data_IF_759858001655
#
_entry.id   IF_759858001655
#
_cell.length_a   1.000
_cell.length_b   1.000
_cell.length_c   1.000
_cell.angle_alpha   90.00
_cell.angle_beta   90.00
_cell.angle_gamma   90.00
#
_symmetry.space_group_name_H-M   'P 1'
#
loop_
_entity.id
_entity.type
_entity.pdbx_description
1 polymer ?
#
# COMPACT_ATOMS: atom_id res chain seq x y z
N UNK A 1 13.26 -3.48 -6.21
CA UNK A 1 12.68 -2.30 -6.68
C UNK A 1 11.77 -1.92 -6.02
N UNK A 2 10.62 -2.62 -5.59
CA UNK A 2 9.62 -1.81 -4.53
C UNK A 2 9.71 -1.45 -3.41
N UNK A 3 10.94 -2.03 -2.96
CA UNK A 3 11.45 -1.76 -1.52
C UNK A 3 12.24 -0.24 -0.77
N UNK A 4 13.00 0.22 -2.39
CA UNK A 4 13.41 1.21 -2.64
C UNK A 4 12.40 2.41 -2.27
N UNK A 5 11.25 2.27 -3.14
CA UNK A 5 10.18 3.76 -3.33
C UNK A 5 8.77 3.77 -2.79
N UNK A 6 8.90 3.11 -1.42
CA UNK A 6 8.07 3.06 -0.90
C UNK A 6 8.03 3.70 0.84
N UNK A 7 9.81 3.87 1.26
CA UNK A 7 10.49 3.92 2.42
C UNK A 7 10.56 3.03 2.99
N UNK A 8 10.19 1.72 2.46
CA UNK A 8 10.33 0.67 3.60
C UNK A 8 12.16 0.29 3.27
N UNK A 9 12.94 1.41 3.96
CA UNK A 9 14.11 0.86 3.91
C UNK A 9 14.47 -0.09 5.18
N UNK A 10 13.74 0.19 6.18
CA UNK A 10 13.84 -0.55 7.60
C UNK A 10 12.91 -2.03 7.24
N UNK A 11 12.11 -2.09 6.54
CA UNK A 11 11.07 -3.29 6.25
C UNK A 11 11.43 -4.18 5.47
N UNK A 12 12.20 -5.22 6.67
CA UNK A 12 12.74 -6.43 5.91
C UNK A 12 11.86 -7.27 5.27
N UNK A 13 11.79 -8.37 4.83
CA UNK A 13 10.86 -9.49 4.17
C UNK A 13 10.48 -10.37 5.60
N UNK A 14 11.01 -10.39 6.47
CA UNK A 14 10.84 -10.89 7.94
C UNK A 14 9.18 -9.87 8.13
N UNK A 15 9.68 -8.70 8.54
CA UNK A 15 8.44 -7.90 9.08
C UNK A 15 7.06 -7.72 8.41
N UNK A 16 7.06 -8.30 7.10
CA UNK A 16 5.49 -8.57 6.76
C UNK A 16 4.81 -10.30 7.52
N UNK A 17 6.02 -10.89 8.19
CA UNK A 17 5.47 -11.88 9.02
C UNK A 17 5.63 -11.79 10.45
N UNK A 18 6.52 -10.76 11.19
CA UNK A 18 6.48 -10.59 12.26
C UNK A 18 5.71 -9.50 13.07
N UNK A 19 5.64 -8.62 12.23
CA UNK A 19 4.91 -7.49 12.24
C UNK A 19 3.06 -7.93 12.85
N UNK A 20 2.69 -9.11 12.10
CA UNK A 20 1.58 -9.32 12.35
C UNK A 20 1.40 -9.56 13.42
N UNK A 21 2.32 -10.01 14.69
CA UNK A 21 2.08 -10.83 16.05
C UNK A 21 2.66 -9.34 17.25
N UNK A 22 3.05 -8.66 16.89
CA UNK A 22 4.26 -7.60 17.75
C UNK A 22 3.03 -6.58 18.50
N UNK A 23 2.44 -5.90 19.22
CA UNK A 23 1.46 -4.78 19.37
C UNK A 23 2.96 -3.71 19.45
N UNK A 24 2.88 -2.97 18.38
CA UNK A 24 4.00 -1.76 17.90
C UNK A 24 2.80 -0.95 17.47
N UNK A 25 3.05 0.40 17.60
CA UNK A 25 2.11 1.63 16.78
C UNK A 25 2.37 1.91 15.26
N UNK A 26 3.82 1.60 14.92
CA UNK A 26 3.52 0.68 13.50
C UNK A 26 2.61 0.30 12.38
N UNK A 27 2.01 -0.80 13.33
CA UNK A 27 0.70 -1.80 12.82
C UNK A 27 0.30 -1.02 11.97
N UNK A 28 -0.65 -0.34 12.28
CA UNK A 28 -1.43 0.59 11.98
C UNK A 28 -1.44 0.67 10.06
N UNK A 29 -0.77 1.86 10.10
CA UNK A 29 -0.34 2.18 8.85
C UNK A 29 0.07 1.03 8.03
N UNK A 30 0.71 0.30 8.50
CA UNK A 30 1.20 -0.70 7.54
C UNK A 30 -0.06 -1.83 6.99
N UNK A 31 -0.99 -2.11 8.18
CA UNK A 31 -1.99 -2.86 7.84
C UNK A 31 -3.25 -1.94 6.70
N UNK A 32 -3.09 -0.72 7.54
CA UNK A 32 -4.04 0.22 6.35
C UNK A 32 -3.23 -0.14 4.80
N UNK A 33 -2.25 -0.11 4.45
CA UNK A 33 -1.50 0.21 3.24
C UNK A 33 -2.03 -1.03 2.56
N UNK A 34 -1.74 -2.31 3.58
CA UNK A 34 -1.79 -4.05 2.90
C UNK A 34 -3.31 -3.99 2.93
N UNK A 35 -4.18 -3.17 3.69
CA UNK A 35 -5.17 -3.08 2.86
C UNK A 35 -6.04 -2.67 1.45
N UNK A 36 -5.08 -1.13 1.07
CA UNK A 36 -5.54 -0.59 0.31
C UNK A 36 -4.76 -1.41 -1.29
N UNK A 37 -3.12 -2.31 -0.93
CA UNK A 37 -2.71 -3.04 -1.92
C UNK A 37 -3.62 -4.07 -2.39
N UNK A 38 -4.77 -4.72 -1.23
CA UNK A 38 -5.25 -5.96 -1.52
C UNK A 38 -6.60 -5.37 -2.25
N UNK A 39 -7.38 -3.77 -1.42
CA UNK A 39 -8.26 -3.87 -2.53
C UNK A 39 -7.81 -3.55 -3.86
N UNK A 40 -6.98 -2.69 -4.32
CA UNK A 40 -6.45 -2.03 -5.60
C UNK A 40 -6.35 -3.87 -6.42
N UNK A 41 -5.68 -4.63 -5.91
CA UNK A 41 -5.79 -5.83 -6.84
C UNK A 41 -7.09 -6.87 -7.04
N UNK A 42 -7.94 -6.14 -5.81
CA UNK A 42 -9.07 -7.35 -5.71
C UNK A 42 -9.64 -6.45 -6.90
N UNK A 43 -10.01 -5.03 -6.90
CA UNK A 43 -10.58 -4.05 -8.07
C UNK A 43 -10.13 -4.32 -9.52
N UNK A 44 -8.60 -5.02 -9.41
CA UNK A 44 -8.00 -5.24 -11.27
C UNK A 44 -8.77 -6.66 -11.77
N UNK A 45 -8.69 -7.31 -10.80
CA UNK A 45 -9.40 -9.23 -10.78
C UNK A 45 -10.54 -8.74 -10.74
N UNK A 46 -11.27 -8.23 -10.47
CA UNK A 46 -12.86 -7.86 -10.46
C UNK A 46 -12.83 -7.39 -12.43
N UNK A 47 -12.31 -6.30 -12.81
CA UNK A 47 -12.13 -5.77 -14.11
C UNK A 47 -11.86 -6.59 -15.30
N UNK A 48 -10.84 -7.27 -14.82
CA UNK A 48 -10.06 -8.54 -15.68
C UNK A 48 -11.33 -9.64 -16.29
N UNK A 49 -12.21 -10.00 -14.65
CA UNK A 49 -13.26 -11.15 -15.53
C UNK A 49 -14.72 -10.32 -15.86
N UNK A 50 -14.98 -9.22 -15.42
CA UNK A 50 -16.38 -8.82 -15.56
C UNK A 50 -16.27 -7.79 -16.64
N UNK A 51 -15.14 -7.42 -17.28
CA UNK A 51 -14.62 -6.32 -18.40
C UNK A 51 -14.01 -6.48 -19.13
N UNK A 52 -13.21 -7.74 -19.23
CA UNK A 52 -12.03 -8.02 -19.97
C UNK A 52 -11.47 -7.04 -20.13
N UNK A 53 -10.91 -5.57 -19.08
CA UNK A 53 -10.04 -4.95 -19.34
C UNK A 53 -8.92 -5.51 -18.28
N UNK A 54 -7.58 -5.31 -18.98
CA UNK A 54 -6.33 -5.49 -17.74
C UNK A 54 -5.62 -3.65 -17.94
N UNK A 55 -4.82 -3.81 -17.05
CA UNK A 55 -4.00 -2.21 -16.28
C UNK A 55 -2.64 -2.64 -16.58
N UNK A 56 -1.99 -2.29 -17.04
CA UNK A 56 -0.37 -2.45 -16.00
C UNK A 56 0.19 -2.00 -14.90
N UNK A 57 0.95 -2.85 -14.13
CA UNK A 57 1.00 -2.79 -12.95
C UNK A 57 1.22 -1.64 -12.35
N UNK A 58 2.03 -0.67 -13.47
CA UNK A 58 2.37 1.02 -12.86
C UNK A 58 1.42 1.24 -12.33
N UNK A 59 0.01 1.02 -13.47
CA UNK A 59 -1.20 1.91 -13.02
C UNK A 59 -1.85 1.41 -12.04
N UNK A 60 -1.55 0.24 -11.46
CA UNK A 60 -1.89 -0.08 -10.37
C UNK A 60 -1.43 0.36 -8.99
N UNK A 61 -0.12 0.66 -8.84
CA UNK A 61 0.75 1.16 -8.03
C UNK A 61 0.75 3.09 -8.54
N UNK A 62 0.02 3.28 -9.48
CA UNK A 62 0.00 4.80 -9.52
C UNK A 62 -1.33 5.25 -8.45
N UNK A 63 -2.21 4.46 -8.91
CA UNK A 63 -3.48 4.38 -7.96
C UNK A 63 -3.53 4.04 -6.72
N UNK A 64 -2.44 3.23 -6.04
CA UNK A 64 -2.10 2.69 -4.48
C UNK A 64 -1.62 4.13 -3.91
N UNK A 65 -0.73 4.87 -4.84
CA UNK A 65 -0.01 5.75 -4.41
C UNK A 65 -0.71 6.87 -3.98
N UNK A 66 -1.68 7.80 -5.22
CA UNK A 66 -3.00 8.56 -5.12
C UNK A 66 -3.61 8.16 -3.76
N UNK A 67 -4.42 7.43 -4.20
CA UNK A 67 -5.29 6.47 -2.57
C UNK A 67 -4.51 6.82 -1.49
N UNK A 68 -3.29 6.43 -1.13
CA UNK A 68 -2.76 6.64 -0.21
C UNK A 68 -2.23 8.13 0.50
N UNK A 69 -1.80 8.68 -0.55
CA UNK A 69 -1.79 10.29 -0.47
C UNK A 69 -3.31 11.16 -0.07
N UNK A 70 -4.43 10.93 -0.81
CA UNK A 70 -5.42 11.53 -0.35
C UNK A 70 -5.54 10.74 1.36
N UNK A 71 -5.51 9.47 1.84
CA UNK A 71 -5.94 9.01 3.08
C UNK A 71 -4.83 9.88 4.02
N UNK A 72 -3.44 9.75 3.43
CA UNK A 72 -2.83 10.98 4.22
C UNK A 72 -3.15 12.26 4.92
N UNK A 73 -3.79 12.89 3.57
CA UNK A 73 -4.28 14.23 3.45
C UNK A 73 -5.36 14.65 4.55
N UNK A 74 -6.72 13.08 4.11
CA UNK A 74 -7.26 13.48 5.32
C UNK A 74 -7.29 13.33 6.44
N UNK A 75 -6.15 13.46 7.30
CA UNK A 75 -5.67 13.33 8.59
C UNK A 75 -5.11 11.94 9.25
N UNK A 76 -4.80 10.80 7.70
CA UNK A 76 -4.76 9.69 8.77
C UNK A 76 -3.05 9.88 9.23
N UNK A 77 -2.98 10.38 9.85
CA UNK A 77 -0.79 11.26 10.12
C UNK A 77 0.28 9.73 10.08
N UNK A 78 -0.37 8.90 10.25
CA UNK A 78 0.87 7.46 10.19
C UNK A 78 1.18 6.85 8.74
N UNK A 79 0.29 7.47 7.47
CA UNK A 79 0.96 6.62 6.45
C UNK A 79 1.80 7.90 5.31
N UNK A 80 1.31 8.95 5.96
CA UNK A 80 2.25 10.28 6.01
C UNK A 80 3.54 9.99 6.04
N UNK A 81 4.41 9.08 7.21
CA UNK A 81 5.52 9.16 7.39
C UNK A 81 6.14 7.29 6.48
N UNK A 82 4.95 6.59 5.76
CA UNK A 82 5.32 5.34 5.35
C UNK A 82 5.95 6.45 3.61
N UNK A 83 5.17 6.89 3.20
CA UNK A 83 4.81 7.66 1.97
C UNK A 83 6.06 8.72 1.81
N UNK A 84 6.97 8.62 1.54
CA UNK A 84 8.12 9.83 0.60
C UNK A 84 7.23 11.15 0.17
N UNK A 85 7.17 12.36 0.62
CA UNK A 85 6.73 13.01 -0.20
C UNK A 85 7.81 13.75 -1.48
N UNK A 86 7.55 12.84 -2.69
CA UNK A 86 8.32 13.66 -3.74
C UNK A 86 7.32 14.61 -4.01
#
# INVERSE_FOLDING_TARGET
MIKYWLGLHDVHSSDWSQNGTKKTQSRRPLASLMLLVSWELWNERNARIFRNTVVLVEVIVARIKEEASLWSMAGTRHLSNIMSRE
#
